data_IF_027611659268
#
_entry.id   IF_027611659268
#
_cell.length_a   1.000
_cell.length_b   1.000
_cell.length_c   1.000
_cell.angle_alpha   90.00
_cell.angle_beta   90.00
_cell.angle_gamma   90.00
#
_symmetry.space_group_name_H-M   'P 1'
#
loop_
_entity.id
_entity.type
_entity.pdbx_description
1 polymer ?
2 non-polymer ?
3 non-polymer ?
4 water ?
#
# COMPACT_ATOMS: atom_id res chain seq x y z
N UNK A 1 13.31 -23.97 15.62
CA UNK A 1 13.66 -22.70 14.94
C UNK A 1 12.69 -21.62 15.44
N UNK A 2 13.13 -20.36 15.32
CA UNK A 2 12.37 -19.18 15.73
C UNK A 2 10.88 -19.27 15.38
N UNK A 3 10.03 -18.91 16.35
CA UNK A 3 8.58 -18.93 16.21
C UNK A 3 8.07 -18.48 14.85
N UNK A 4 7.22 -19.30 14.24
CA UNK A 4 6.63 -18.98 12.96
C UNK A 4 7.48 -19.02 11.70
N UNK A 5 8.79 -19.06 11.81
CA UNK A 5 9.65 -19.10 10.64
C UNK A 5 9.39 -20.34 9.76
N UNK A 6 9.35 -21.52 10.37
CA UNK A 6 9.09 -22.73 9.60
C UNK A 6 7.70 -22.72 9.00
N UNK A 7 6.74 -22.19 9.74
CA UNK A 7 5.36 -22.13 9.27
C UNK A 7 5.24 -21.23 8.03
N UNK A 8 5.96 -20.12 8.03
CA UNK A 8 5.93 -19.21 6.88
C UNK A 8 6.70 -19.88 5.73
N UNK A 9 7.73 -20.64 6.05
CA UNK A 9 8.50 -21.33 5.01
C UNK A 9 7.63 -22.38 4.33
N UNK A 10 6.82 -23.08 5.12
CA UNK A 10 5.92 -24.11 4.61
C UNK A 10 4.81 -23.49 3.78
N UNK A 11 4.28 -22.36 4.23
CA UNK A 11 3.22 -21.65 3.50
C UNK A 11 3.77 -21.30 2.11
N UNK A 12 4.98 -20.76 2.10
CA UNK A 12 5.66 -20.36 0.88
C UNK A 12 5.88 -21.55 -0.06
N UNK A 13 6.31 -22.67 0.51
CA UNK A 13 6.54 -23.88 -0.28
C UNK A 13 5.23 -24.35 -0.91
N UNK A 14 4.14 -24.31 -0.14
CA UNK A 14 2.83 -24.72 -0.66
C UNK A 14 2.30 -23.78 -1.74
N UNK A 15 2.58 -22.49 -1.57
CA UNK A 15 2.17 -21.42 -2.49
C UNK A 15 2.97 -21.54 -3.79
N UNK A 16 4.20 -22.02 -3.68
CA UNK A 16 5.11 -22.19 -4.82
C UNK A 16 5.47 -20.84 -5.42
N UNK A 17 5.87 -19.93 -4.55
CA UNK A 17 6.27 -18.60 -4.99
C UNK A 17 7.20 -17.99 -3.97
N UNK A 18 7.11 -16.68 -3.80
CA UNK A 18 7.96 -15.97 -2.85
C UNK A 18 7.04 -15.12 -1.99
N UNK A 19 7.21 -15.22 -0.68
CA UNK A 19 6.39 -14.46 0.26
C UNK A 19 7.33 -13.57 1.08
N UNK A 20 6.95 -12.30 1.23
CA UNK A 20 7.76 -11.38 2.00
C UNK A 20 6.86 -10.77 3.03
N UNK A 21 7.25 -10.82 4.30
CA UNK A 21 6.42 -10.26 5.36
C UNK A 21 7.22 -9.51 6.43
N UNK A 22 6.62 -8.43 6.93
CA UNK A 22 7.19 -7.66 8.01
C UNK A 22 6.03 -7.11 8.85
N UNK A 23 6.03 -7.45 10.13
CA UNK A 23 4.99 -7.01 11.05
C UNK A 23 5.69 -6.43 12.27
N UNK A 24 5.16 -5.33 12.80
CA UNK A 24 5.73 -4.67 13.97
C UNK A 24 4.65 -4.24 14.96
N UNK A 25 4.87 -4.55 16.23
CA UNK A 25 3.94 -4.15 17.29
C UNK A 25 4.54 -2.83 17.81
N UNK A 26 3.86 -1.71 17.60
CA UNK A 26 4.41 -0.43 18.07
C UNK A 26 4.29 -0.25 19.58
N UNK A 27 3.62 -1.19 20.24
CA UNK A 27 3.46 -1.12 21.68
C UNK A 27 4.62 -1.79 22.40
N UNK A 28 5.00 -2.99 21.95
CA UNK A 28 6.08 -3.74 22.57
C UNK A 28 7.41 -3.65 21.82
N UNK A 29 7.33 -3.35 20.53
CA UNK A 29 8.53 -3.27 19.72
C UNK A 29 8.90 -4.61 19.11
N UNK A 30 8.08 -5.63 19.36
CA UNK A 30 8.33 -6.97 18.83
C UNK A 30 7.97 -7.00 17.34
N UNK A 31 8.63 -7.87 16.59
CA UNK A 31 8.37 -7.97 15.16
C UNK A 31 8.60 -9.37 14.61
N UNK A 32 8.30 -9.52 13.32
CA UNK A 32 8.48 -10.78 12.63
C UNK A 32 8.82 -10.41 11.18
N UNK A 33 9.88 -11.02 10.64
CA UNK A 33 10.29 -10.74 9.26
C UNK A 33 10.61 -12.04 8.52
N UNK A 34 10.34 -12.03 7.23
CA UNK A 34 10.62 -13.16 6.35
C UNK A 34 10.78 -12.54 4.98
N UNK A 35 11.99 -12.61 4.43
CA UNK A 35 12.32 -12.00 3.13
C UNK A 35 11.91 -10.52 3.17
N UNK A 36 11.98 -9.91 4.35
CA UNK A 36 11.58 -8.52 4.53
C UNK A 36 12.41 -7.53 3.76
N UNK A 37 13.62 -7.93 3.41
CA UNK A 37 14.54 -7.07 2.69
C UNK A 37 14.64 -7.36 1.19
N UNK A 38 13.77 -8.24 0.68
CA UNK A 38 13.77 -8.58 -0.74
C UNK A 38 12.78 -7.70 -1.49
N UNK A 39 13.01 -7.55 -2.79
CA UNK A 39 12.13 -6.73 -3.63
C UNK A 39 10.94 -7.49 -4.16
N UNK A 40 9.80 -6.81 -4.19
CA UNK A 40 8.54 -7.34 -4.68
C UNK A 40 7.86 -6.18 -5.41
N UNK A 41 7.04 -6.48 -6.43
CA UNK A 41 6.36 -5.41 -7.16
C UNK A 41 5.36 -4.70 -6.24
N UNK A 42 5.25 -3.38 -6.36
CA UNK A 42 4.32 -2.63 -5.54
C UNK A 42 2.89 -2.77 -6.02
N UNK A 43 2.71 -2.87 -7.34
CA UNK A 43 1.38 -2.96 -7.94
C UNK A 43 0.64 -1.69 -7.47
N UNK A 44 -0.65 -1.77 -7.22
CA UNK A 44 -1.41 -0.58 -6.79
C UNK A 44 -1.12 -0.11 -5.36
N UNK A 45 -0.34 -0.88 -4.59
CA UNK A 45 -0.08 -0.51 -3.20
C UNK A 45 0.55 0.86 -3.00
N UNK A 46 1.32 1.34 -3.98
CA UNK A 46 1.98 2.65 -3.87
C UNK A 46 0.97 3.81 -3.77
N UNK A 47 -0.26 3.58 -4.23
CA UNK A 47 -1.30 4.63 -4.19
C UNK A 47 -1.59 5.08 -2.76
N UNK A 48 -1.39 4.19 -1.79
CA UNK A 48 -1.60 4.54 -0.41
C UNK A 48 -0.56 5.55 0.02
N UNK A 49 0.60 5.50 -0.62
CA UNK A 49 1.69 6.43 -0.32
C UNK A 49 1.51 7.72 -1.13
N UNK A 50 0.90 7.61 -2.30
CA UNK A 50 0.64 8.77 -3.15
C UNK A 50 -0.31 9.69 -2.38
N UNK A 51 -1.29 9.10 -1.71
CA UNK A 51 -2.26 9.86 -0.91
C UNK A 51 -1.55 10.64 0.19
N UNK A 52 -0.54 10.02 0.80
CA UNK A 52 0.22 10.64 1.87
C UNK A 52 1.03 11.81 1.33
N UNK A 53 1.54 11.68 0.11
CA UNK A 53 2.32 12.75 -0.52
C UNK A 53 1.43 13.96 -0.73
N UNK A 54 0.18 13.72 -1.13
CA UNK A 54 -0.80 14.78 -1.33
C UNK A 54 -1.09 15.47 0.01
N UNK A 55 -1.24 14.67 1.06
CA UNK A 55 -1.47 15.22 2.40
C UNK A 55 -0.31 16.09 2.87
N UNK A 56 0.91 15.67 2.57
CA UNK A 56 2.11 16.43 2.93
C UNK A 56 2.12 17.77 2.19
N UNK A 57 1.71 17.76 0.93
CA UNK A 57 1.65 18.98 0.14
C UNK A 57 0.63 19.94 0.73
N UNK A 58 -0.50 19.39 1.21
CA UNK A 58 -1.57 20.17 1.82
C UNK A 58 -1.04 20.88 3.07
N UNK A 59 -0.40 20.09 3.92
CA UNK A 59 0.22 20.53 5.17
C UNK A 59 1.27 21.62 4.89
N UNK A 60 2.06 21.40 3.84
CA UNK A 60 3.10 22.33 3.43
C UNK A 60 2.52 23.60 2.81
N UNK A 61 1.21 23.55 2.52
CA UNK A 61 0.50 24.66 1.88
C UNK A 61 1.02 24.90 0.46
N UNK A 62 1.44 23.82 -0.16
CA UNK A 62 1.94 23.82 -1.53
C UNK A 62 0.72 23.49 -2.40
N UNK A 63 -0.35 23.04 -1.75
CA UNK A 63 -1.60 22.71 -2.43
C UNK A 63 -2.74 22.76 -1.42
N UNK A 64 -3.98 22.74 -1.89
CA UNK A 64 -5.14 22.79 -1.03
C UNK A 64 -6.07 21.64 -1.40
N UNK A 65 -6.41 20.78 -0.43
CA UNK A 65 -7.28 19.64 -0.70
C UNK A 65 -8.65 20.03 -1.22
N UNK A 66 -9.04 21.29 -1.01
CA UNK A 66 -10.34 21.76 -1.46
C UNK A 66 -10.37 22.20 -2.92
N UNK A 67 -9.20 22.26 -3.55
CA UNK A 67 -9.10 22.65 -4.96
C UNK A 67 -9.88 21.68 -5.84
N UNK A 68 -10.70 22.21 -6.74
CA UNK A 68 -11.47 21.36 -7.65
C UNK A 68 -10.59 20.96 -8.83
N UNK A 69 -10.47 19.66 -9.05
CA UNK A 69 -9.67 19.14 -10.14
C UNK A 69 -10.59 18.82 -11.32
N UNK A 70 -10.38 19.51 -12.44
CA UNK A 70 -11.20 19.32 -13.62
C UNK A 70 -10.50 18.39 -14.60
N UNK A 71 -11.24 17.45 -15.17
CA UNK A 71 -10.68 16.50 -16.13
C UNK A 71 -11.75 16.03 -17.10
N UNK A 72 -12.75 16.87 -17.34
CA UNK A 72 -13.86 16.52 -18.24
C UNK A 72 -13.48 16.21 -19.69
N UNK A 73 -12.26 16.52 -20.10
CA UNK A 73 -11.86 16.23 -21.47
C UNK A 73 -10.67 15.26 -21.52
N UNK A 74 -10.47 14.53 -20.44
CA UNK A 74 -9.38 13.55 -20.34
C UNK A 74 -10.03 12.17 -20.29
N UNK A 75 -9.54 11.23 -21.09
CA UNK A 75 -10.10 9.89 -21.07
C UNK A 75 -9.52 9.20 -19.85
N UNK A 76 -10.36 8.52 -19.10
CA UNK A 76 -9.92 7.85 -17.89
C UNK A 76 -9.36 6.45 -18.10
N UNK A 77 -8.39 6.10 -17.26
CA UNK A 77 -7.73 4.82 -17.30
C UNK A 77 -8.65 3.67 -16.85
N UNK A 78 -8.22 2.46 -17.16
CA UNK A 78 -8.94 1.26 -16.80
C UNK A 78 -9.06 1.24 -15.26
N UNK A 79 -10.25 0.94 -14.74
CA UNK A 79 -10.52 0.91 -13.31
C UNK A 79 -10.42 2.31 -12.70
N UNK A 80 -11.42 3.13 -12.99
CA UNK A 80 -11.53 4.48 -12.48
C UNK A 80 -12.96 4.58 -12.01
N UNK A 81 -13.36 3.73 -11.04
CA UNK A 81 -14.74 3.76 -10.56
C UNK A 81 -15.27 5.08 -10.02
N UNK A 82 -14.42 5.84 -9.34
CA UNK A 82 -14.85 7.11 -8.75
C UNK A 82 -14.71 8.30 -9.69
N UNK A 83 -13.54 8.46 -10.30
CA UNK A 83 -13.31 9.56 -11.21
C UNK A 83 -14.29 9.53 -12.39
N UNK A 84 -14.68 8.34 -12.83
CA UNK A 84 -15.65 8.22 -13.93
C UNK A 84 -17.00 8.79 -13.51
N UNK A 85 -17.38 8.53 -12.26
CA UNK A 85 -18.66 9.00 -11.74
C UNK A 85 -18.76 10.51 -11.63
N UNK A 86 -17.62 11.17 -11.37
CA UNK A 86 -17.59 12.61 -11.20
C UNK A 86 -16.89 13.38 -12.31
N UNK A 87 -16.70 12.73 -13.46
CA UNK A 87 -15.99 13.34 -14.58
C UNK A 87 -16.58 14.67 -15.12
N UNK A 88 -17.89 14.80 -15.10
CA UNK A 88 -18.51 16.01 -15.63
C UNK A 88 -18.19 17.30 -14.88
N UNK A 89 -18.23 17.26 -13.55
CA UNK A 89 -17.96 18.46 -12.77
C UNK A 89 -16.71 18.45 -11.90
N UNK A 90 -15.95 17.36 -12.00
CA UNK A 90 -14.71 17.24 -11.24
C UNK A 90 -14.87 16.89 -9.78
N UNK A 91 -13.76 16.81 -9.08
CA UNK A 91 -13.81 16.50 -7.65
C UNK A 91 -12.66 17.20 -6.93
N UNK A 92 -12.81 17.46 -5.64
CA UNK A 92 -11.75 18.12 -4.89
C UNK A 92 -10.49 17.25 -4.92
N UNK A 93 -9.34 17.87 -4.71
CA UNK A 93 -8.07 17.15 -4.69
C UNK A 93 -8.08 16.14 -3.54
N UNK A 94 -8.76 16.50 -2.45
CA UNK A 94 -8.85 15.63 -1.29
C UNK A 94 -9.65 14.39 -1.62
N UNK A 95 -10.80 14.56 -2.26
CA UNK A 95 -11.63 13.43 -2.64
C UNK A 95 -10.95 12.56 -3.68
N UNK A 96 -10.20 13.19 -4.58
CA UNK A 96 -9.48 12.44 -5.60
C UNK A 96 -8.36 11.61 -4.97
N UNK A 97 -7.67 12.19 -3.99
CA UNK A 97 -6.57 11.49 -3.31
C UNK A 97 -7.15 10.28 -2.56
N UNK A 98 -8.28 10.48 -1.90
CA UNK A 98 -8.95 9.42 -1.16
C UNK A 98 -9.36 8.28 -2.10
N UNK A 99 -9.89 8.62 -3.27
CA UNK A 99 -10.32 7.63 -4.26
C UNK A 99 -9.15 6.79 -4.78
N UNK A 100 -8.01 7.43 -5.04
CA UNK A 100 -6.83 6.72 -5.50
C UNK A 100 -6.50 5.58 -4.53
N UNK A 101 -6.64 5.85 -3.23
CA UNK A 101 -6.35 4.87 -2.19
C UNK A 101 -7.48 3.84 -1.99
N UNK A 102 -8.67 4.33 -1.64
CA UNK A 102 -9.81 3.48 -1.31
C UNK A 102 -10.41 2.62 -2.42
N UNK A 103 -10.27 3.05 -3.67
CA UNK A 103 -10.81 2.30 -4.79
C UNK A 103 -9.72 2.01 -5.80
N UNK A 104 -8.48 2.32 -5.45
CA UNK A 104 -7.34 2.07 -6.35
C UNK A 104 -7.60 2.72 -7.71
N UNK A 105 -8.36 3.81 -7.69
CA UNK A 105 -8.74 4.57 -8.89
C UNK A 105 -7.54 4.98 -9.73
N UNK A 106 -7.45 4.45 -10.95
CA UNK A 106 -6.30 4.76 -11.81
C UNK A 106 -6.36 6.15 -12.42
N UNK A 107 -7.56 6.67 -12.68
CA UNK A 107 -7.68 8.02 -13.21
C UNK A 107 -7.16 8.98 -12.17
N UNK A 108 -7.60 8.80 -10.93
CA UNK A 108 -7.19 9.63 -9.81
C UNK A 108 -5.67 9.54 -9.62
N UNK A 109 -5.16 8.32 -9.72
CA UNK A 109 -3.73 8.08 -9.57
C UNK A 109 -2.89 8.79 -10.61
N UNK A 110 -3.25 8.65 -11.88
CA UNK A 110 -2.44 9.29 -12.92
C UNK A 110 -2.61 10.81 -12.94
N UNK A 111 -3.81 11.29 -12.65
CA UNK A 111 -4.05 12.73 -12.62
C UNK A 111 -3.21 13.37 -11.52
N UNK A 112 -3.24 12.78 -10.32
CA UNK A 112 -2.47 13.29 -9.19
C UNK A 112 -0.96 13.18 -9.46
N UNK A 113 -0.50 12.05 -10.01
CA UNK A 113 0.93 11.92 -10.31
C UNK A 113 1.38 13.02 -11.28
N UNK A 114 0.56 13.31 -12.28
CA UNK A 114 0.87 14.35 -13.27
C UNK A 114 0.87 15.78 -12.76
N UNK A 115 -0.25 16.18 -12.16
CA UNK A 115 -0.44 17.55 -11.70
C UNK A 115 0.08 17.97 -10.33
N UNK A 116 0.26 17.02 -9.42
CA UNK A 116 0.68 17.40 -8.08
C UNK A 116 1.93 16.79 -7.50
N UNK A 117 2.25 15.56 -7.90
CA UNK A 117 3.40 14.85 -7.36
C UNK A 117 4.70 14.84 -8.19
N UNK A 118 4.62 15.14 -9.48
CA UNK A 118 5.81 15.13 -10.30
C UNK A 118 6.10 13.77 -10.95
N UNK A 119 5.05 13.01 -11.22
CA UNK A 119 5.18 11.72 -11.85
C UNK A 119 5.97 10.72 -11.03
N UNK A 120 6.35 9.56 -11.62
CA UNK A 120 7.11 8.51 -10.93
C UNK A 120 8.35 9.06 -10.21
N UNK A 121 9.06 10.00 -10.84
CA UNK A 121 10.25 10.59 -10.24
C UNK A 121 9.90 11.32 -8.95
N UNK A 122 8.83 12.10 -8.99
CA UNK A 122 8.39 12.84 -7.82
C UNK A 122 7.92 11.93 -6.71
N UNK A 123 7.21 10.86 -7.06
CA UNK A 123 6.72 9.91 -6.07
C UNK A 123 7.91 9.29 -5.38
N UNK A 124 8.89 8.85 -6.17
CA UNK A 124 10.11 8.25 -5.65
C UNK A 124 10.84 9.27 -4.76
N UNK A 125 10.93 10.51 -5.22
CA UNK A 125 11.59 11.55 -4.45
C UNK A 125 10.92 11.75 -3.09
N UNK A 126 9.57 11.73 -3.05
CA UNK A 126 8.84 11.90 -1.79
C UNK A 126 9.22 10.80 -0.79
N UNK A 127 9.27 9.55 -1.28
CA UNK A 127 9.62 8.44 -0.42
C UNK A 127 11.05 8.57 0.08
N UNK A 128 11.95 9.08 -0.78
CA UNK A 128 13.34 9.28 -0.37
C UNK A 128 13.38 10.29 0.78
N UNK A 129 12.58 11.35 0.68
CA UNK A 129 12.56 12.39 1.71
C UNK A 129 12.09 11.92 3.07
N UNK A 130 11.35 10.81 3.13
CA UNK A 130 10.88 10.30 4.41
C UNK A 130 11.78 9.19 4.97
N UNK A 131 12.89 8.91 4.28
CA UNK A 131 13.82 7.88 4.74
C UNK A 131 13.79 6.54 4.03
N UNK A 132 12.97 6.43 2.99
CA UNK A 132 12.84 5.19 2.23
C UNK A 132 13.85 5.17 1.08
N UNK A 133 14.85 4.31 1.17
CA UNK A 133 15.88 4.16 0.15
C UNK A 133 15.54 3.07 -0.88
N UNK A 134 14.54 2.25 -0.56
CA UNK A 134 14.14 1.13 -1.40
C UNK A 134 13.03 1.34 -2.41
N UNK A 135 12.01 2.07 -2.00
CA UNK A 135 10.86 2.33 -2.86
C UNK A 135 11.27 2.95 -4.18
N UNK A 136 10.69 2.47 -5.27
CA UNK A 136 10.97 3.04 -6.57
C UNK A 136 9.80 2.87 -7.52
N UNK A 137 9.21 4.00 -7.93
CA UNK A 137 8.11 3.99 -8.89
C UNK A 137 8.78 4.51 -10.15
N UNK A 138 8.67 3.73 -11.23
CA UNK A 138 9.31 4.07 -12.48
C UNK A 138 8.38 4.26 -13.64
N UNK A 139 7.18 3.71 -13.55
CA UNK A 139 6.21 3.82 -14.64
C UNK A 139 4.85 4.28 -14.16
N UNK A 140 4.01 4.64 -15.11
CA UNK A 140 2.65 5.10 -14.82
C UNK A 140 1.70 3.93 -14.85
N UNK A 141 0.44 4.20 -14.52
CA UNK A 141 -0.60 3.19 -14.55
C UNK A 141 -0.99 3.12 -16.04
N UNK A 142 -1.22 1.92 -16.57
CA UNK A 142 -1.14 0.68 -15.83
C UNK A 142 0.10 -0.13 -16.20
N UNK A 143 1.12 0.54 -16.76
CA UNK A 143 2.36 -0.12 -17.17
C UNK A 143 3.22 -0.65 -16.03
N UNK A 144 3.10 -0.04 -14.86
CA UNK A 144 3.88 -0.44 -13.69
C UNK A 144 3.53 -1.81 -13.10
N UNK A 145 2.51 -2.46 -13.66
CA UNK A 145 2.05 -3.77 -13.17
C UNK A 145 2.62 -5.03 -13.83
N UNK A 146 3.63 -4.89 -14.68
CA UNK A 146 4.19 -6.07 -15.36
C UNK A 146 4.66 -7.18 -14.42
N UNK A 147 5.22 -6.81 -13.27
CA UNK A 147 5.68 -7.78 -12.27
C UNK A 147 6.61 -8.87 -12.79
N UNK A 148 7.55 -8.51 -13.66
CA UNK A 148 8.47 -9.48 -14.24
C UNK A 148 9.51 -9.91 -13.20
N UNK A 149 9.70 -11.23 -13.01
CA UNK A 149 10.67 -11.74 -12.04
C UNK A 149 12.06 -11.14 -12.26
N UNK A 150 12.64 -10.64 -11.18
CA UNK A 150 13.96 -10.04 -11.26
C UNK A 150 13.99 -8.57 -11.62
N UNK A 151 12.92 -8.06 -12.22
CA UNK A 151 12.82 -6.66 -12.63
C UNK A 151 12.67 -5.78 -11.38
N UNK A 152 13.55 -4.79 -11.24
CA UNK A 152 13.51 -3.91 -10.07
C UNK A 152 12.59 -2.70 -10.22
N UNK A 153 11.98 -2.53 -11.39
CA UNK A 153 11.10 -1.40 -11.62
C UNK A 153 9.80 -1.55 -10.84
N UNK A 154 9.36 -0.46 -10.21
CA UNK A 154 8.10 -0.43 -9.47
C UNK A 154 8.06 -1.46 -8.36
N UNK A 155 9.17 -1.54 -7.63
CA UNK A 155 9.30 -2.48 -6.52
C UNK A 155 9.76 -1.76 -5.25
N UNK A 156 9.65 -2.49 -4.14
CA UNK A 156 10.10 -2.04 -2.84
C UNK A 156 10.19 -3.31 -2.02
N UNK A 157 10.53 -3.18 -0.74
CA UNK A 157 10.65 -4.34 0.13
C UNK A 157 9.57 -4.27 1.22
N UNK A 158 9.17 -5.42 1.77
CA UNK A 158 8.14 -5.40 2.82
C UNK A 158 8.57 -4.53 4.01
N UNK A 159 9.86 -4.58 4.35
CA UNK A 159 10.41 -3.81 5.45
C UNK A 159 10.31 -2.30 5.17
N UNK A 160 10.75 -1.87 3.98
CA UNK A 160 10.69 -0.45 3.60
C UNK A 160 9.25 0.05 3.58
N UNK A 161 8.35 -0.77 3.07
CA UNK A 161 6.92 -0.41 3.01
C UNK A 161 6.40 -0.20 4.43
N UNK A 162 6.77 -1.10 5.34
CA UNK A 162 6.33 -1.01 6.72
C UNK A 162 6.93 0.22 7.40
N UNK A 163 8.22 0.46 7.18
CA UNK A 163 8.90 1.61 7.78
C UNK A 163 8.23 2.91 7.34
N UNK A 164 7.97 3.04 6.03
CA UNK A 164 7.34 4.24 5.49
C UNK A 164 5.91 4.43 5.99
N UNK A 165 5.14 3.32 6.08
CA UNK A 165 3.77 3.42 6.56
C UNK A 165 3.76 3.88 8.01
N UNK A 166 4.66 3.36 8.84
CA UNK A 166 4.72 3.76 10.24
C UNK A 166 5.15 5.22 10.34
N UNK A 167 6.15 5.60 9.54
CA UNK A 167 6.64 6.98 9.52
C UNK A 167 5.51 7.93 9.16
N UNK A 168 4.71 7.58 8.16
CA UNK A 168 3.61 8.42 7.71
C UNK A 168 2.37 8.40 8.60
N UNK A 169 1.90 7.21 8.94
CA UNK A 169 0.70 7.08 9.76
C UNK A 169 0.90 7.32 11.25
N UNK A 170 2.10 7.03 11.75
CA UNK A 170 2.37 7.17 13.19
C UNK A 170 3.59 8.02 13.53
N UNK A 171 4.24 8.59 12.53
CA UNK A 171 5.43 9.40 12.80
C UNK A 171 5.12 10.89 12.89
N UNK A 172 6.13 11.71 12.61
CA UNK A 172 5.94 13.16 12.69
C UNK A 172 6.19 13.88 11.35
N UNK A 173 6.10 13.15 10.25
CA UNK A 173 6.26 13.73 8.92
C UNK A 173 4.98 14.51 8.66
N UNK A 174 3.85 13.83 8.89
CA UNK A 174 2.54 14.42 8.72
C UNK A 174 2.16 14.98 10.09
N UNK A 175 1.43 16.09 10.11
CA UNK A 175 0.98 16.71 11.36
C UNK A 175 -0.17 15.90 11.94
N UNK A 176 -0.57 16.21 13.17
CA UNK A 176 -1.65 15.49 13.81
C UNK A 176 -2.91 15.43 12.95
N UNK A 177 -3.31 16.56 12.38
CA UNK A 177 -4.52 16.59 11.56
C UNK A 177 -4.40 15.74 10.28
N UNK A 178 -3.27 15.83 9.58
CA UNK A 178 -3.06 15.06 8.35
C UNK A 178 -3.04 13.54 8.63
N UNK A 179 -2.44 13.17 9.77
CA UNK A 179 -2.38 11.76 10.17
C UNK A 179 -3.78 11.25 10.43
N UNK A 180 -4.65 12.08 11.01
CA UNK A 180 -6.03 11.68 11.28
C UNK A 180 -6.71 11.39 9.95
N UNK A 181 -6.50 12.29 8.98
CA UNK A 181 -7.07 12.14 7.65
C UNK A 181 -6.52 10.89 6.93
N UNK A 182 -5.21 10.67 7.03
CA UNK A 182 -4.55 9.53 6.41
C UNK A 182 -5.10 8.23 7.01
N UNK A 183 -5.16 8.17 8.34
CA UNK A 183 -5.67 7.00 9.04
C UNK A 183 -7.13 6.75 8.68
N UNK A 184 -7.91 7.82 8.54
CA UNK A 184 -9.32 7.71 8.15
C UNK A 184 -9.42 7.12 6.74
N UNK A 185 -8.57 7.61 5.82
CA UNK A 185 -8.57 7.14 4.44
C UNK A 185 -8.20 5.65 4.42
N UNK A 186 -7.18 5.29 5.18
CA UNK A 186 -6.74 3.90 5.25
C UNK A 186 -7.86 3.01 5.79
N UNK A 187 -8.55 3.47 6.83
CA UNK A 187 -9.64 2.69 7.42
C UNK A 187 -10.82 2.49 6.48
N UNK A 188 -11.03 3.44 5.58
CA UNK A 188 -12.13 3.35 4.62
C UNK A 188 -11.81 2.61 3.33
N UNK A 189 -10.64 1.99 3.24
CA UNK A 189 -10.28 1.22 2.03
C UNK A 189 -11.35 0.17 1.79
N UNK A 190 -11.76 -0.01 0.53
CA UNK A 190 -12.81 -0.96 0.20
C UNK A 190 -12.37 -2.29 -0.42
N UNK A 191 -11.07 -2.46 -0.66
CA UNK A 191 -10.57 -3.66 -1.34
C UNK A 191 -9.73 -4.67 -0.56
N UNK A 192 -9.77 -4.66 0.77
CA UNK A 192 -8.92 -5.61 1.48
C UNK A 192 -9.56 -6.64 2.37
N UNK A 193 -10.85 -6.93 2.17
CA UNK A 193 -11.56 -7.89 3.01
C UNK A 193 -10.95 -9.29 3.11
N UNK A 194 -10.38 -9.79 2.02
CA UNK A 194 -9.80 -11.12 2.00
C UNK A 194 -8.31 -11.20 2.36
N UNK A 195 -7.67 -10.06 2.60
CA UNK A 195 -6.26 -10.06 2.94
C UNK A 195 -5.97 -9.83 4.42
N UNK A 196 -5.20 -8.80 4.78
CA UNK A 196 -4.90 -8.59 6.20
C UNK A 196 -6.13 -8.55 7.10
N UNK A 197 -7.20 -7.92 6.65
CA UNK A 197 -8.44 -7.82 7.42
C UNK A 197 -9.01 -9.20 7.78
N UNK A 198 -8.75 -10.18 6.91
CA UNK A 198 -9.24 -11.54 7.12
C UNK A 198 -8.43 -12.33 8.18
N UNK A 199 -7.27 -11.82 8.56
CA UNK A 199 -6.43 -12.51 9.55
C UNK A 199 -6.63 -12.08 11.02
N UNK A 200 -7.42 -11.03 11.24
CA UNK A 200 -7.61 -10.54 12.60
C UNK A 200 -9.05 -10.67 13.11
N UNK A 201 -9.24 -10.69 14.45
CA UNK A 201 -10.59 -10.81 15.01
C UNK A 201 -11.44 -9.59 14.68
N UNK A 202 -12.75 -9.80 14.63
CA UNK A 202 -13.71 -8.76 14.28
C UNK A 202 -13.60 -7.42 14.99
N UNK A 203 -13.18 -7.42 16.25
CA UNK A 203 -13.08 -6.16 17.01
C UNK A 203 -11.79 -5.37 16.81
N UNK A 204 -10.91 -5.85 15.93
CA UNK A 204 -9.67 -5.14 15.63
C UNK A 204 -9.99 -4.24 14.45
N UNK A 205 -9.45 -3.02 14.44
CA UNK A 205 -9.72 -2.07 13.36
C UNK A 205 -8.54 -2.03 12.40
N UNK A 206 -8.83 -2.18 11.11
CA UNK A 206 -7.77 -2.20 10.10
C UNK A 206 -7.85 -1.05 9.09
N UNK A 207 -6.66 -0.57 8.70
CA UNK A 207 -6.53 0.48 7.71
C UNK A 207 -5.53 -0.12 6.75
N UNK A 208 -5.85 -0.25 5.47
CA UNK A 208 -4.92 -0.89 4.53
C UNK A 208 -4.99 -0.39 3.09
N UNK A 209 -4.07 -0.91 2.27
CA UNK A 209 -4.02 -0.62 0.84
C UNK A 209 -3.51 -1.91 0.18
N UNK A 210 -4.32 -2.46 -0.70
CA UNK A 210 -3.97 -3.67 -1.42
C UNK A 210 -3.28 -3.36 -2.75
N UNK A 211 -2.73 -4.39 -3.38
CA UNK A 211 -2.09 -4.22 -4.67
C UNK A 211 -2.17 -5.57 -5.36
N UNK A 212 -2.67 -5.58 -6.59
CA UNK A 212 -2.79 -6.81 -7.37
C UNK A 212 -2.38 -6.47 -8.79
N UNK A 213 -1.20 -6.96 -9.18
CA UNK A 213 -0.65 -6.69 -10.50
C UNK A 213 -1.34 -7.39 -11.68
N UNK A 214 -1.98 -8.53 -11.41
CA UNK A 214 -2.64 -9.25 -12.47
C UNK A 214 -1.71 -10.02 -13.38
N UNK A 215 -0.49 -10.27 -12.90
CA UNK A 215 0.52 -11.02 -13.64
C UNK A 215 1.43 -11.65 -12.60
N UNK A 216 2.02 -12.79 -12.96
CA UNK A 216 2.93 -13.53 -12.06
C UNK A 216 2.39 -13.73 -10.65
N UNK A 217 1.07 -13.92 -10.54
CA UNK A 217 0.44 -14.13 -9.24
C UNK A 217 0.88 -13.16 -8.16
N UNK A 218 1.19 -11.94 -8.59
CA UNK A 218 1.66 -10.89 -7.69
C UNK A 218 0.54 -10.09 -7.02
N UNK A 219 0.54 -10.10 -5.68
CA UNK A 219 -0.45 -9.39 -4.90
C UNK A 219 0.14 -9.07 -3.54
N UNK A 220 -0.39 -8.04 -2.91
CA UNK A 220 0.13 -7.59 -1.62
C UNK A 220 -0.90 -6.80 -0.83
N UNK A 221 -0.50 -6.40 0.37
CA UNK A 221 -1.35 -5.62 1.26
C UNK A 221 -0.48 -5.12 2.42
N UNK A 222 -0.71 -3.89 2.84
CA UNK A 222 0.00 -3.35 4.00
C UNK A 222 -1.07 -2.66 4.83
N UNK A 223 -0.88 -2.63 6.14
CA UNK A 223 -1.90 -2.02 6.99
C UNK A 223 -1.44 -1.61 8.36
N UNK A 224 -2.22 -0.71 8.96
CA UNK A 224 -2.01 -0.28 10.33
C UNK A 224 -3.16 -1.03 10.99
N UNK A 225 -2.87 -1.87 11.96
CA UNK A 225 -3.90 -2.63 12.64
C UNK A 225 -4.01 -2.21 14.11
N UNK A 226 -5.20 -1.82 14.52
CA UNK A 226 -5.46 -1.38 15.89
C UNK A 226 -6.18 -2.47 16.67
N UNK A 227 -5.43 -3.28 17.44
CA UNK A 227 -6.06 -4.35 18.22
C UNK A 227 -6.83 -3.71 19.38
N UNK A 228 -7.87 -4.40 19.85
CA UNK A 228 -8.68 -3.90 20.97
C UNK A 228 -7.76 -3.66 22.18
N UNK A 229 -7.81 -2.44 22.72
CA UNK A 229 -7.02 -2.03 23.88
C UNK A 229 -5.51 -2.24 23.74
N UNK A 230 -4.98 -2.02 22.54
CA UNK A 230 -3.55 -2.17 22.27
C UNK A 230 -3.04 -1.14 21.28
N UNK A 231 -1.73 -0.94 21.31
CA UNK A 231 -1.06 -0.01 20.40
C UNK A 231 -1.16 -0.63 18.99
N UNK A 232 -1.06 0.20 17.95
CA UNK A 232 -1.15 -0.26 16.56
C UNK A 232 -0.04 -1.21 16.14
N UNK A 233 -0.35 -2.02 15.14
CA UNK A 233 0.57 -2.97 14.53
C UNK A 233 0.73 -2.50 13.09
N UNK A 234 1.92 -2.66 12.52
CA UNK A 234 2.16 -2.30 11.13
C UNK A 234 2.42 -3.65 10.45
N UNK A 235 1.62 -3.97 9.44
CA UNK A 235 1.74 -5.24 8.71
C UNK A 235 1.99 -4.99 7.22
N UNK A 236 2.94 -5.73 6.66
CA UNK A 236 3.32 -5.61 5.27
C UNK A 236 3.51 -7.00 4.69
N UNK A 237 2.65 -7.37 3.74
CA UNK A 237 2.74 -8.68 3.08
C UNK A 237 2.78 -8.53 1.56
N UNK A 238 3.84 -9.05 0.95
CA UNK A 238 4.01 -9.02 -0.50
C UNK A 238 4.27 -10.42 -1.01
N UNK A 239 3.69 -10.79 -2.14
CA UNK A 239 3.87 -12.12 -2.72
C UNK A 239 4.05 -12.05 -4.23
N UNK A 240 4.66 -13.09 -4.79
CA UNK A 240 4.88 -13.16 -6.24
C UNK A 240 5.16 -14.61 -6.64
N UNK A 241 4.99 -14.93 -7.91
CA UNK A 241 5.22 -16.27 -8.47
C UNK A 241 6.09 -16.15 -9.72
N UNK A 242 6.57 -17.27 -10.23
CA UNK A 242 7.44 -17.24 -11.41
C UNK A 242 6.70 -17.51 -12.75
N UNK A 243 5.49 -17.84 -12.72
CA UNK A 243 4.70 -18.10 -13.93
C UNK A 243 3.94 -16.84 -14.30
N UNK A 244 4.01 -16.42 -15.42
CA UNK A 244 3.32 -15.20 -15.79
C UNK A 244 1.79 -15.29 -15.69
N UNK A 245 1.24 -16.47 -15.97
CA UNK A 245 -0.22 -16.67 -15.96
C UNK A 245 -0.78 -17.08 -14.59
N UNK A 246 0.06 -17.36 -13.62
CA UNK A 246 -0.38 -17.75 -12.30
C UNK A 246 -1.26 -16.67 -11.65
N UNK A 247 -2.31 -17.10 -10.95
CA UNK A 247 -3.23 -16.18 -10.28
C UNK A 247 -2.75 -15.91 -8.85
N UNK A 248 -3.12 -14.75 -8.31
CA UNK A 248 -2.72 -14.41 -6.93
C UNK A 248 -3.58 -15.20 -5.94
N UNK A 249 -3.08 -15.39 -4.72
CA UNK A 249 -3.82 -16.13 -3.71
C UNK A 249 -4.06 -15.32 -2.45
N UNK A 250 -5.27 -14.80 -2.31
CA UNK A 250 -5.64 -13.99 -1.15
C UNK A 250 -5.43 -14.74 0.16
N UNK A 251 -5.78 -16.03 0.17
CA UNK A 251 -5.64 -16.84 1.38
C UNK A 251 -4.20 -16.92 1.87
N UNK A 252 -3.26 -16.93 0.94
CA UNK A 252 -1.84 -16.98 1.28
C UNK A 252 -1.40 -15.68 1.95
N UNK A 253 -1.83 -14.55 1.41
CA UNK A 253 -1.49 -13.26 1.97
C UNK A 253 -2.06 -13.16 3.38
N UNK A 254 -3.31 -13.56 3.53
CA UNK A 254 -3.99 -13.53 4.83
C UNK A 254 -3.31 -14.43 5.86
N UNK A 255 -2.91 -15.63 5.43
CA UNK A 255 -2.23 -16.57 6.33
C UNK A 255 -0.84 -16.07 6.74
N UNK A 256 -0.15 -15.38 5.84
CA UNK A 256 1.17 -14.84 6.15
C UNK A 256 1.01 -13.75 7.22
N UNK A 257 -0.06 -12.96 7.13
CA UNK A 257 -0.34 -11.91 8.10
C UNK A 257 -0.68 -12.54 9.46
N UNK A 258 -1.53 -13.57 9.45
CA UNK A 258 -1.91 -14.25 10.68
C UNK A 258 -0.66 -14.79 11.40
N UNK A 259 0.20 -15.47 10.65
CA UNK A 259 1.43 -16.02 11.19
C UNK A 259 2.29 -14.92 11.84
N UNK A 260 2.50 -13.83 11.11
CA UNK A 260 3.30 -12.72 11.60
C UNK A 260 2.74 -12.16 12.92
N UNK A 261 1.44 -11.88 12.95
CA UNK A 261 0.78 -11.33 14.15
C UNK A 261 0.93 -12.26 15.35
N UNK A 262 0.80 -13.57 15.10
CA UNK A 262 0.91 -14.57 16.16
C UNK A 262 2.32 -14.93 16.55
N UNK A 263 3.31 -14.44 15.80
CA UNK A 263 4.68 -14.79 16.10
C UNK A 263 5.64 -13.62 16.30
N UNK A 264 5.14 -12.54 16.88
CA UNK A 264 5.99 -11.38 17.12
C UNK A 264 6.98 -11.71 18.25
N UNK A 265 8.24 -11.32 18.06
CA UNK A 265 9.27 -11.57 19.06
C UNK A 265 10.33 -10.43 19.05
X LIG B 1 -3.63 -2.39 -8.60
X LIG B 1 -2.92 -3.34 -8.23
X LIG B 1 -4.87 -2.63 -9.51
X LIG B 1 -4.75 -1.93 -10.91
X LIG B 1 -4.32 -0.57 -10.76
X LIG B 1 -6.16 -2.19 -8.74
X LIG B 1 -7.65 -3.11 -9.33
X LIG B 1 -7.76 -4.08 -7.75
X LIG B 1 -8.06 -5.58 -8.12
X LIG B 1 -8.97 -3.53 -6.91
X LIG B 1 -6.36 -3.88 -7.08
X LIG B 1 -6.36 -4.12 -5.57
X LIG B 1 -6.18 -3.13 -4.84
X LIG B 1 -6.46 -5.30 -5.16
X LIG B 1 -6.00 -2.49 -7.33
X LIG B 1 -6.10 -1.93 -11.63
X LIG B 1 -3.72 -2.66 -11.76
X LIG C 1 -7.58 18.30 -26.90
X LIG C 1 -8.07 17.93 -25.58
X LIG C 1 -7.53 16.69 -25.27
X LIG C 1 -8.00 15.77 -26.22
X LIG C 1 -7.44 16.07 -27.46
X LIG C 1 -7.93 17.29 -27.89
X LIG C 1 -7.76 14.42 -25.90
X LIG C 1 -7.58 14.07 -24.56
X LIG C 1 -7.41 12.72 -24.11
X LIG C 1 -6.10 11.86 -24.98
X LIG C 1 -6.94 12.68 -22.36
X LIG C 1 -8.87 11.70 -24.23
X LIG D 1 9.03 -25.30 19.07
X LIG D 1 9.72 -24.75 20.23
X LIG D 1 9.44 -23.40 20.26
X LIG D 1 9.92 -22.82 19.08
X LIG D 1 9.19 -23.27 18.00
X LIG D 1 9.43 -24.63 17.84
X LIG D 1 9.96 -21.42 19.11
X LIG D 1 10.82 -20.84 20.03
X LIG D 1 11.88 -19.94 19.69
X LIG D 1 13.01 -20.62 18.49
X LIG D 1 11.23 -18.42 18.98
X LIG D 1 12.89 -19.41 21.08
X LIG E 1 -1.19 9.86 -17.34
X LIG E 1 -0.13 10.83 -17.14
X LIG E 1 0.45 11.05 -18.36
X LIG E 1 0.99 9.83 -18.81
X LIG E 1 -0.03 8.95 -19.11
X LIG E 1 -0.68 8.62 -17.93
X LIG E 1 1.86 9.97 -19.88
X LIG E 1 3.08 9.36 -19.72
X LIG E 1 4.16 9.49 -20.63
X LIG E 1 4.85 11.15 -20.66
X LIG E 1 5.51 8.38 -20.17
X LIG E 1 3.78 9.04 -22.33
#
# INVERSE_FOLDING_TARGET
NTKGIDEIKNLETDFNGRIGVYALDTGSGKSFSYRANERFPLCSSFKGFLAAAVLKGSQDNRLNLNQIVNYNTRSLEFHSPITTKYKDNGMSLGDMAAAALQYSDNGATNIILERYIGGPEGMTKFMRSIGDEDFRLDRWELDLNTAIPGDERDTSTPAAVAKSLKTLALGNILSEHEKETYQTWLKGNTTGAARIRASVPSDWVVGDKTGSCGAYGTANDYAVVWPKNRAPLIISVYTTKNEKEAKHEDKVIAEASRIAIDNLK
AP3 C1 O1 C2 C21 O22 C3 S4 C5 C51 C52 C6 C8 O81 O82 N7 C9 C10
MES O1 C2 C3 N4 C5 C6 C7 C8 S O1S O2S O3S
MES O1 C2 C3 N4 C5 C6 C7 C8 S O1S O2S O3S
MES O1 C2 C3 N4 C5 C6 C7 C8 S O1S O2S O3S
#
